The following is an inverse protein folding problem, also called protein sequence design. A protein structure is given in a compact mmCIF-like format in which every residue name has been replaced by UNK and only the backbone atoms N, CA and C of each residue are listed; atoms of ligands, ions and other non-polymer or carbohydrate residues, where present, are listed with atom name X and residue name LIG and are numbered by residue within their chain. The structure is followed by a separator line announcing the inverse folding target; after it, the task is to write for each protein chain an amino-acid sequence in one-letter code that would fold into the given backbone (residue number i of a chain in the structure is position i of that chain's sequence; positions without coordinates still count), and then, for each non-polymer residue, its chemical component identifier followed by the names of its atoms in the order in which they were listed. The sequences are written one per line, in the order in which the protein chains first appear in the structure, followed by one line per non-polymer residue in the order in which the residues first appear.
data_IF_035095640364
#
_entry.id   IF_035095640364
#
_cell.length_a   1.000
_cell.length_b   1.000
_cell.length_c   1.000
_cell.angle_alpha   90.00
_cell.angle_beta   90.00
_cell.angle_gamma   90.00
#
_symmetry.space_group_name_H-M   'P 1'
#
loop_
_entity.id
_entity.type
_entity.pdbx_description
1 polymer ?
#
# COMPACT_ATOMS: atom_id res chain seq x y z
N UNK A 1 8.38 4.40 -0.85
CA UNK A 1 8.43 4.06 0.53
C UNK A 1 7.31 3.40 0.77
N UNK A 2 7.41 2.05 1.46
CA UNK A 2 6.51 1.23 1.77
C UNK A 2 6.58 1.59 3.08
N UNK A 3 4.55 1.77 3.75
CA UNK A 3 4.91 2.48 5.12
C UNK A 3 6.16 2.46 6.14
N UNK A 4 6.65 3.86 6.54
CA UNK A 4 7.61 4.26 7.40
C UNK A 4 7.07 3.46 9.03
N UNK A 5 8.16 2.65 9.73
CA UNK A 5 7.16 2.51 11.04
C UNK A 5 7.59 3.49 12.03
N UNK A 6 8.89 4.30 11.38
CA UNK A 6 8.85 5.42 12.27
C UNK A 6 9.04 6.76 11.19
N UNK A 7 8.35 7.75 11.44
CA UNK A 7 8.69 8.84 10.84
C UNK A 7 9.10 10.18 11.22
N UNK A 8 10.28 10.43 10.89
CA UNK A 8 11.20 11.75 11.45
C UNK A 8 10.67 12.88 10.67
N UNK A 9 10.49 13.86 11.71
CA UNK A 9 9.39 14.66 11.26
C UNK A 9 10.77 15.93 11.46
N UNK A 10 12.10 16.38 10.63
CA UNK A 10 12.77 17.52 10.98
C UNK A 10 12.61 18.60 10.89
N UNK A 11 13.64 19.90 11.60
CA UNK A 11 12.92 21.82 11.19
C UNK A 11 13.34 22.13 12.56
N UNK A 12 13.43 23.45 12.07
CA UNK A 12 13.74 24.63 12.92
C UNK A 12 12.38 25.00 13.58
N UNK A 13 11.22 24.64 12.77
CA UNK A 13 9.91 24.92 12.92
C UNK A 13 9.17 24.29 13.50
N UNK A 14 9.58 22.42 13.88
CA UNK A 14 8.66 21.55 14.19
C UNK A 14 8.13 21.34 15.04
N UNK A 15 8.27 22.35 15.66
CA UNK A 15 7.20 22.17 17.18
C UNK A 15 6.05 23.66 16.96
N UNK A 16 6.28 24.07 16.05
CA UNK A 16 5.28 25.66 15.87
C UNK A 16 3.79 25.17 15.48
N UNK A 17 3.59 24.00 15.30
CA UNK A 17 2.09 23.87 14.43
C UNK A 17 1.83 22.50 15.68
N UNK A 18 0.65 23.51 16.48
CA UNK A 18 0.08 22.44 17.78
C UNK A 18 -0.98 21.48 17.42
N UNK A 19 -1.22 21.40 15.56
CA UNK A 19 -1.69 20.19 15.06
C UNK A 19 -0.65 18.92 15.49
N UNK A 20 0.67 19.47 14.47
CA UNK A 20 1.52 18.46 14.46
C UNK A 20 2.56 18.03 15.60
N UNK A 21 2.49 18.65 16.22
CA UNK A 21 2.82 18.12 17.80
C UNK A 21 2.00 17.47 18.06
N UNK A 22 0.57 17.38 18.19
CA UNK A 22 -0.14 16.29 18.71
C UNK A 22 -0.52 15.08 17.83
N UNK A 23 0.10 14.96 17.27
CA UNK A 23 0.36 13.81 16.46
C UNK A 23 2.04 13.22 16.64
N UNK A 24 2.65 13.95 16.76
CA UNK A 24 3.84 13.39 17.57
C UNK A 24 4.31 12.54 18.72
N UNK A 25 4.46 11.48 18.62
CA UNK A 25 4.71 10.36 19.89
C UNK A 25 5.59 10.52 20.59
N UNK A 26 6.82 11.30 20.05
CA UNK A 26 8.15 11.94 20.65
C UNK A 26 8.82 13.49 20.48
N UNK A 27 9.08 13.97 20.82
CA UNK A 27 9.37 15.57 20.96
C UNK A 27 10.50 15.70 21.45
N UNK A 28 11.70 15.85 19.96
CA UNK A 28 12.98 15.99 20.57
C UNK A 28 13.63 17.41 20.29
N UNK A 29 13.93 18.15 21.29
CA UNK A 29 14.87 19.45 21.26
C UNK A 29 16.32 19.51 21.16
N UNK A 30 16.71 19.61 20.51
CA UNK A 30 18.19 19.74 20.28
C UNK A 30 18.84 21.26 20.66
N UNK A 31 19.60 21.36 22.00
CA UNK A 31 19.70 22.46 22.42
C UNK A 31 21.45 22.77 22.10
N UNK A 32 21.99 24.08 21.84
CA UNK A 32 23.55 24.11 21.27
C UNK A 32 23.52 25.44 21.58
N UNK A 33 24.64 26.18 22.76
CA UNK A 33 24.91 27.33 23.21
C UNK A 33 24.91 28.22 21.82
N UNK A 34 24.29 29.42 22.37
CA UNK A 34 24.01 30.37 21.43
C UNK A 34 25.36 31.03 20.89
N UNK A 35 26.14 30.87 21.31
CA UNK A 35 27.57 31.65 21.25
C UNK A 35 28.35 30.76 19.94
N UNK A 36 28.32 28.94 19.62
CA UNK A 36 28.23 27.81 19.05
C UNK A 36 27.65 27.82 18.22
N UNK A 37 26.25 28.68 18.28
CA UNK A 37 25.47 28.82 16.99
C UNK A 37 25.72 29.62 16.26
N UNK A 38 25.90 30.93 16.52
CA UNK A 38 26.63 32.08 16.57
C UNK A 38 27.96 32.28 15.73
N UNK A 39 28.97 31.19 16.20
CA UNK A 39 29.94 30.89 15.58
C UNK A 39 30.06 30.17 14.30
N UNK A 40 29.41 29.02 14.54
CA UNK A 40 28.72 28.16 12.80
C UNK A 40 28.48 29.39 11.92
N UNK A 41 27.60 30.03 12.46
CA UNK A 41 26.63 30.92 11.53
C UNK A 41 27.66 31.73 10.45
N UNK A 42 28.76 32.43 11.34
CA UNK A 42 29.43 33.34 11.16
C UNK A 42 31.08 32.73 9.92
N UNK A 43 31.37 31.50 10.40
CA UNK A 43 31.92 30.67 9.86
C UNK A 43 31.22 30.61 8.00
N UNK A 44 30.24 29.94 8.27
CA UNK A 44 29.56 29.54 6.71
C UNK A 44 29.06 30.78 5.93
N UNK A 45 28.71 32.10 7.04
CA UNK A 45 28.14 32.93 5.93
C UNK A 45 29.35 34.03 5.61
N UNK A 46 30.59 33.35 5.96
CA UNK A 46 31.26 34.76 5.46
C UNK A 46 32.22 33.80 4.87
N UNK A 47 32.59 32.24 4.77
CA UNK A 47 33.63 32.09 4.28
C UNK A 47 33.16 31.07 3.21
N UNK A 48 31.83 30.81 3.60
CA UNK A 48 31.06 30.02 2.27
C UNK A 48 30.43 30.66 1.27
N UNK A 49 29.74 32.21 1.66
CA UNK A 49 28.81 32.56 0.99
C UNK A 49 29.41 33.74 0.71
N UNK A 50 30.74 34.44 1.40
CA UNK A 50 31.70 35.59 1.23
C UNK A 50 30.74 37.05 1.52
N UNK A 51 30.02 36.85 2.60
CA UNK A 51 29.25 38.15 3.39
C UNK A 51 30.49 38.42 3.79
N UNK A 52 30.18 39.97 4.47
CA UNK A 52 30.86 41.00 5.29
C UNK A 52 30.10 40.45 7.07
N UNK A 53 31.28 40.57 7.62
CA UNK A 53 30.58 40.42 9.15
C UNK A 53 29.42 41.02 9.83
N UNK A 54 29.30 42.40 9.24
CA UNK A 54 28.85 43.32 10.14
C UNK A 54 27.22 43.13 9.41
N UNK A 55 27.26 43.31 8.22
CA UNK A 55 25.83 42.95 7.42
C UNK A 55 24.93 41.13 8.36
N UNK A 56 26.36 40.42 8.32
CA UNK A 56 25.78 39.05 9.25
C UNK A 56 25.53 39.19 10.33
N UNK A 57 26.06 40.40 11.37
CA UNK A 57 26.00 40.24 12.68
C UNK A 57 24.49 41.17 12.69
N UNK A 58 24.21 41.90 11.89
CA UNK A 58 23.14 42.90 11.64
C UNK A 58 22.00 42.00 11.36
N UNK A 59 21.99 41.36 10.44
CA UNK A 59 20.73 40.16 9.94
C UNK A 59 20.68 39.29 11.29
N UNK A 60 21.34 38.67 12.07
CA UNK A 60 21.54 37.60 13.15
C UNK A 60 21.17 38.49 14.08
N UNK A 61 20.83 39.88 14.74
CA UNK A 61 20.30 40.59 15.62
C UNK A 61 19.08 40.86 15.26
N UNK A 62 18.88 41.04 13.88
CA UNK A 62 17.65 42.19 13.68
C UNK A 62 16.27 40.83 13.20
N UNK A 63 16.93 40.10 12.98
CA UNK A 63 15.82 38.62 12.43
C UNK A 63 16.15 37.40 12.76
N UNK A 64 17.64 36.79 13.16
CA UNK A 64 17.47 35.62 13.59
C UNK A 64 17.51 35.29 14.81
N UNK A 65 18.39 36.35 16.24
CA UNK A 65 18.19 36.11 17.22
C UNK A 65 16.61 36.46 17.67
N UNK A 66 15.27 37.30 17.12
CA UNK A 66 13.84 37.66 17.80
C UNK A 66 13.58 36.42 17.41
N UNK A 67 13.78 35.89 16.01
CA UNK A 67 12.98 34.63 15.71
C UNK A 67 12.78 33.77 16.37
N UNK A 68 14.49 33.47 16.80
CA UNK A 68 14.87 32.36 17.44
C UNK A 68 13.95 32.02 19.11
N UNK A 69 14.09 33.27 19.23
CA UNK A 69 13.44 33.67 21.00
C UNK A 69 11.92 33.60 20.71
N UNK A 70 11.35 33.96 20.00
CA UNK A 70 9.83 34.12 19.86
C UNK A 70 9.30 32.53 18.96
N UNK A 71 9.81 31.79 18.18
CA UNK A 71 9.34 30.56 17.42
C UNK A 71 9.84 29.26 17.90
N UNK A 72 11.20 29.53 18.21
CA UNK A 72 12.00 28.20 18.11
C UNK A 72 12.20 27.83 20.21
N UNK A 73 13.03 28.67 20.69
CA UNK A 73 13.13 28.58 22.13
C UNK A 73 11.88 28.15 23.13
N UNK A 74 10.39 28.50 22.60
CA UNK A 74 9.30 28.03 23.62
C UNK A 74 9.48 26.11 23.25
N UNK A 75 9.99 25.93 22.18
CA UNK A 75 9.51 24.82 21.72
C UNK A 75 10.67 24.05 22.62
N UNK A 76 11.27 24.40 23.17
CA UNK A 76 11.79 23.27 24.71
C UNK A 76 11.44 23.17 25.69
N UNK A 77 10.14 24.22 25.82
CA UNK A 77 8.79 23.85 26.95
C UNK A 77 7.94 22.40 26.35
N UNK A 78 7.69 22.39 24.95
CA UNK A 78 7.32 21.58 24.94
C UNK A 78 7.34 19.69 24.47
N UNK A 79 9.21 20.04 24.38
CA UNK A 79 9.95 18.78 24.08
C UNK A 79 9.99 17.55 25.14
N UNK A 80 9.92 16.59 24.65
CA UNK A 80 9.98 15.53 26.31
C UNK A 80 11.96 15.13 26.40
N UNK A 81 12.40 15.59 25.34
CA UNK A 81 13.32 15.08 25.64
C UNK A 81 14.79 16.35 24.58
N UNK A 82 15.05 16.83 25.67
CA UNK A 82 16.78 17.98 25.39
C UNK A 82 17.80 17.56 25.13
N UNK A 83 18.42 17.69 24.34
CA UNK A 83 19.76 17.05 23.58
C UNK A 83 20.83 18.23 23.57
N UNK A 84 21.41 17.81 24.90
CA UNK A 84 22.55 19.06 24.57
C UNK A 84 23.42 18.71 23.51
N UNK A 85 24.44 19.77 22.90
CA UNK A 85 25.41 19.30 22.07
C UNK A 85 25.20 19.02 20.97
N UNK A 86 24.20 18.31 20.46
CA UNK A 86 23.13 18.08 18.93
C UNK A 86 24.03 16.16 18.72
N UNK A 87 24.24 16.67 17.61
CA UNK A 87 24.68 15.21 17.06
C UNK A 87 25.86 14.68 17.82
N UNK A 88 26.96 15.02 18.54
CA UNK A 88 27.90 14.48 19.08
C UNK A 88 27.68 13.95 20.67
N UNK A 89 26.39 13.62 20.87
CA UNK A 89 26.01 13.12 22.00
C UNK A 89 25.90 12.02 21.93
N UNK A 90 26.54 11.17 21.36
CA UNK A 90 26.43 9.59 21.48
C UNK A 90 25.01 8.65 22.58
N UNK A 91 25.38 9.17 23.86
CA UNK A 91 24.55 8.79 25.03
C UNK A 91 23.07 9.23 24.83
N UNK A 92 22.88 10.13 24.39
CA UNK A 92 21.83 11.13 23.75
C UNK A 92 21.26 10.25 22.80
N UNK A 93 21.91 9.72 21.90
CA UNK A 93 21.30 9.12 21.09
C UNK A 93 20.49 7.70 21.12
N UNK A 94 21.29 6.92 21.80
CA UNK A 94 21.66 6.02 22.15
C UNK A 94 19.96 6.14 23.13
N UNK A 95 19.89 6.64 23.55
CA UNK A 95 18.77 6.73 24.68
C UNK A 95 17.36 7.23 23.26
N UNK A 96 17.52 8.11 22.62
CA UNK A 96 16.23 8.10 21.98
C UNK A 96 16.13 6.81 21.16
N UNK A 97 17.59 6.58 20.36
CA UNK A 97 16.48 4.84 20.15
C UNK A 97 16.29 3.66 21.02
N UNK A 98 16.69 4.11 22.44
CA UNK A 98 15.86 2.69 23.20
C UNK A 98 14.67 3.67 22.95
N UNK A 99 13.97 4.47 23.38
CA UNK A 99 12.77 5.33 23.38
C UNK A 99 11.96 5.02 22.40
N UNK A 100 12.41 5.07 20.99
CA UNK A 100 11.73 4.83 20.05
C UNK A 100 11.27 2.96 19.95
N UNK A 101 12.38 1.91 20.28
CA UNK A 101 12.62 0.99 20.14
C UNK A 101 11.19 0.60 21.65
N UNK A 102 11.12 1.14 22.49
CA UNK A 102 10.33 0.60 24.01
C UNK A 102 8.74 0.83 23.35
N UNK A 103 8.75 2.52 22.72
CA UNK A 103 7.21 2.49 21.98
C UNK A 103 7.24 1.89 20.88
N UNK A 104 7.95 1.24 20.26
CA UNK A 104 7.36 0.20 19.07
C UNK A 104 7.17 -1.04 19.71
N UNK A 105 8.11 -1.62 20.83
CA UNK A 105 7.38 -2.58 21.40
C UNK A 105 6.29 -2.58 22.20
N UNK A 106 5.71 -1.58 23.07
CA UNK A 106 4.66 -1.18 23.43
C UNK A 106 3.34 -1.37 22.52
N UNK A 107 3.53 -0.97 21.30
CA UNK A 107 2.83 -1.06 20.01
C UNK A 107 2.83 -1.98 19.85
N UNK A 108 2.99 -3.16 20.36
CA UNK A 108 3.20 -4.83 19.76
C UNK A 108 4.43 -4.85 18.22
N UNK A 109 4.88 -4.30 18.35
CA UNK A 109 6.36 -4.33 17.40
C UNK A 109 7.75 -5.55 18.35
N UNK A 110 7.31 -6.96 18.11
CA UNK A 110 8.49 -7.59 18.77
C UNK A 110 9.52 -7.91 17.12
N UNK A 111 10.22 -7.33 17.68
CA UNK A 111 11.70 -7.72 16.25
C UNK A 111 11.69 -8.88 16.33
N UNK A 112 11.93 -9.98 17.08
CA UNK A 112 11.85 -11.52 16.32
C UNK A 112 10.94 -12.24 15.78
N UNK A 113 9.33 -11.08 15.25
CA UNK A 113 8.85 -11.35 14.43
C UNK A 113 8.81 -11.16 12.96
N UNK A 114 8.48 -11.76 11.86
CA UNK A 114 8.30 -11.09 10.51
C UNK A 114 7.68 -9.65 10.48
N UNK A 115 8.59 -8.96 9.86
CA UNK A 115 8.21 -7.33 9.40
C UNK A 115 6.76 -6.87 9.06
N UNK A 116 6.37 -7.90 8.33
CA UNK A 116 5.26 -7.85 7.96
C UNK A 116 3.90 -8.59 8.73
N UNK A 117 4.21 -9.79 9.73
CA UNK A 117 3.10 -9.87 10.48
C UNK A 117 3.20 -8.49 11.92
N UNK A 118 4.00 -8.22 11.94
CA UNK A 118 3.70 -7.09 13.13
C UNK A 118 2.45 -5.85 12.05
N UNK A 119 3.07 -5.85 11.06
CA UNK A 119 2.54 -4.86 10.43
C UNK A 119 1.04 -5.30 9.90
N UNK A 120 0.12 -6.49 9.75
CA UNK A 120 -1.10 -6.42 9.94
C UNK A 120 -1.71 -7.10 10.90
N UNK A 121 -0.68 -7.21 12.21
CA UNK A 121 -1.44 -7.65 13.54
C UNK A 121 -1.65 -6.00 14.31
N UNK A 122 -0.83 -5.18 14.24
CA UNK A 122 -0.85 -3.94 15.01
C UNK A 122 -2.11 -3.18 14.09
N UNK A 123 -2.11 -3.22 12.57
CA UNK A 123 -3.43 -3.08 11.99
C UNK A 123 -5.05 -4.11 12.67
N UNK A 124 -4.65 -5.24 12.92
CA UNK A 124 -5.47 -5.54 13.05
C UNK A 124 -6.28 -5.49 13.94
N UNK A 125 -5.53 -5.15 15.34
CA UNK A 125 -6.37 -4.32 16.75
C UNK A 125 -7.02 -3.29 16.34
N UNK A 126 -6.70 -2.18 15.31
CA UNK A 126 -7.27 -1.18 15.30
C UNK A 126 -8.17 -1.01 13.97
N UNK A 127 -8.78 -1.63 13.19
CA UNK A 127 -9.45 -2.48 11.74
C UNK A 127 -10.34 -1.69 12.82
N UNK A 128 -11.25 -0.57 11.54
CA UNK A 128 -12.74 -0.31 11.78
C UNK A 128 -13.36 -1.84 11.39
N UNK A 129 -14.48 -1.81 12.23
CA UNK A 129 -15.68 -3.47 12.14
C UNK A 129 -16.26 -3.38 10.81
N UNK A 130 -15.95 -1.90 10.07
CA UNK A 130 -16.62 -1.89 9.01
C UNK A 130 -16.11 -1.92 7.65
N UNK A 131 -16.22 -2.99 6.94
CA UNK A 131 -15.16 -2.79 5.46
C UNK A 131 -15.19 -1.62 5.15
N UNK A 132 -13.84 -1.11 3.87
CA UNK A 132 -13.81 -0.17 3.17
C UNK A 132 -15.08 -0.02 2.49
N UNK A 133 -15.96 1.43 1.90
CA UNK A 133 -16.34 1.72 0.82
C UNK A 133 -16.13 1.45 -0.48
N UNK A 134 -14.66 1.56 -0.74
CA UNK A 134 -14.00 1.32 -2.08
C UNK A 134 -14.22 -0.28 -2.41
N UNK A 135 -14.32 -0.92 -0.99
CA UNK A 135 -14.33 -2.77 -1.34
C UNK A 135 -15.90 -2.90 -1.56
N UNK A 136 -16.28 -3.79 -2.97
CA UNK A 136 -17.21 -4.15 -3.58
C UNK A 136 -16.88 -5.82 -2.97
N UNK A 137 -17.89 -6.18 -2.45
CA UNK A 137 -17.66 -7.93 -2.65
C UNK A 137 -18.85 -8.04 -3.40
N UNK A 138 -18.76 -9.56 -4.02
CA UNK A 138 -19.81 -9.53 -5.29
C UNK A 138 -20.66 -10.81 -4.35
N UNK A 139 -22.31 -10.50 -4.80
CA UNK A 139 -22.63 -11.23 -3.88
C UNK A 139 -22.77 -12.67 -3.92
N UNK A 140 -22.89 -13.22 -2.71
CA UNK A 140 -22.74 -14.57 -2.57
C UNK A 140 -23.96 -15.82 -2.62
N UNK A 141 -24.04 -15.44 -3.68
CA UNK A 141 -25.15 -16.78 -4.38
C UNK A 141 -24.43 -18.16 -4.01
N UNK A 142 -25.51 -18.61 -4.41
CA UNK A 142 -25.04 -20.57 -4.15
C UNK A 142 -24.22 -21.06 -5.22
N UNK A 143 -24.41 -20.34 -5.97
CA UNK A 143 -23.29 -20.78 -7.25
C UNK A 143 -21.83 -20.77 -7.19
N UNK A 144 -21.69 -19.11 -6.81
CA UNK A 144 -20.36 -18.48 -6.22
C UNK A 144 -19.81 -19.07 -4.99
N UNK A 145 -20.55 -19.31 -3.87
CA UNK A 145 -20.34 -20.48 -2.86
C UNK A 145 -19.88 -21.29 -3.00
N UNK A 146 -20.59 -22.38 -4.16
CA UNK A 146 -19.54 -23.62 -4.76
C UNK A 146 -18.56 -23.84 -5.64
N UNK A 147 -18.32 -22.48 -6.18
CA UNK A 147 -17.28 -22.47 -6.51
C UNK A 147 -15.76 -22.32 -5.55
N UNK A 148 -16.61 -21.32 -4.63
CA UNK A 148 -15.42 -21.23 -3.68
C UNK A 148 -15.42 -22.69 -2.81
N UNK A 149 -16.15 -23.21 -3.27
CA UNK A 149 -15.93 -24.50 -1.99
C UNK A 149 -15.11 -25.48 -2.75
N UNK A 150 -14.98 -26.00 -4.26
CA UNK A 150 -14.28 -26.32 -5.05
C UNK A 150 -12.81 -25.96 -4.70
N UNK A 151 -12.56 -24.27 -5.27
CA UNK A 151 -11.12 -24.01 -5.03
C UNK A 151 -10.77 -23.74 -3.48
N UNK A 152 -11.56 -23.97 -2.41
CA UNK A 152 -11.07 -23.91 -1.07
C UNK A 152 -10.46 -25.23 -0.68
N UNK A 153 -11.22 -26.50 -1.56
CA UNK A 153 -11.07 -27.80 -1.36
C UNK A 153 -9.85 -28.67 -0.94
N UNK A 154 -9.11 -28.70 -0.40
CA UNK A 154 -7.28 -29.59 -0.57
C UNK A 154 -7.94 -30.51 -1.66
N UNK A 155 -8.45 -31.22 -1.21
CA UNK A 155 -8.78 -32.63 -2.45
C UNK A 155 -9.35 -32.63 -3.70
N UNK A 156 -9.40 -31.47 -4.07
CA UNK A 156 -9.59 -31.13 -5.61
C UNK A 156 -8.67 -30.96 -6.17
N UNK A 157 -8.94 -32.16 -7.71
CA UNK A 157 -8.52 -31.77 -8.59
C UNK A 157 -7.83 -31.06 -9.00
N UNK A 158 -5.48 -30.79 -9.75
CA UNK A 158 -5.93 -29.64 -10.32
C UNK A 158 -6.77 -29.40 -11.48
N UNK A 159 -6.99 -30.01 -12.20
CA UNK A 159 -8.03 -30.02 -13.89
C UNK A 159 -9.48 -29.48 -13.24
N UNK A 160 -9.84 -29.81 -12.17
CA UNK A 160 -11.23 -29.03 -11.58
C UNK A 160 -11.12 -27.82 -11.00
N UNK A 161 -9.74 -27.56 -10.77
CA UNK A 161 -9.44 -26.55 -9.76
C UNK A 161 -9.58 -25.11 -10.85
N UNK A 162 -8.59 -25.34 -11.82
CA UNK A 162 -8.27 -24.51 -13.02
C UNK A 162 -9.94 -24.30 -13.71
N UNK A 163 -10.81 -25.30 -13.67
CA UNK A 163 -12.14 -25.40 -14.63
C UNK A 163 -12.78 -24.57 -13.39
N UNK A 164 -12.62 -24.43 -12.05
CA UNK A 164 -13.70 -23.39 -11.36
C UNK A 164 -13.59 -22.63 -11.14
N UNK A 165 -12.07 -22.54 -11.18
CA UNK A 165 -11.09 -21.08 -10.72
C UNK A 165 -11.52 -20.01 -11.64
N UNK A 166 -11.52 -21.02 -13.09
CA UNK A 166 -11.86 -19.83 -14.64
C UNK A 166 -12.65 -19.53 -14.71
N UNK A 167 -14.24 -20.13 -14.39
CA UNK A 167 -15.66 -20.10 -14.07
C UNK A 167 -15.54 -18.66 -13.23
N UNK A 168 -14.98 -18.66 -11.84
CA UNK A 168 -15.10 -17.40 -11.02
C UNK A 168 -14.59 -16.52 -11.52
N UNK A 169 -13.43 -16.33 -12.00
CA UNK A 169 -12.97 -15.12 -12.71
C UNK A 169 -13.66 -14.93 -14.07
N UNK A 170 -14.50 -15.81 -15.21
CA UNK A 170 -15.61 -15.37 -15.69
C UNK A 170 -16.39 -14.23 -14.96
N UNK A 171 -17.30 -14.56 -14.43
CA UNK A 171 -18.17 -13.92 -12.92
C UNK A 171 -17.11 -12.80 -12.16
N UNK A 172 -16.45 -12.76 -11.61
CA UNK A 172 -15.77 -11.66 -11.38
C UNK A 172 -15.65 -10.26 -12.23
N UNK A 173 -15.37 -10.80 -13.85
CA UNK A 173 -14.32 -9.62 -14.50
C UNK A 173 -15.78 -9.24 -15.12
N UNK A 174 -17.01 -10.41 -15.79
CA UNK A 174 -18.26 -9.34 -15.86
C UNK A 174 -18.80 -8.77 -14.92
N UNK A 175 -18.84 -8.86 -13.44
CA UNK A 175 -19.16 -8.10 -12.46
C UNK A 175 -17.96 -6.75 -12.50
N UNK A 176 -16.86 -6.89 -12.89
CA UNK A 176 -16.00 -5.49 -13.14
C UNK A 176 -16.27 -4.43 -14.42
N UNK A 177 -16.83 -5.44 -15.19
CA UNK A 177 -17.34 -4.38 -16.32
C UNK A 177 -18.51 -3.49 -15.85
N UNK A 178 -19.52 -3.34 -15.17
CA UNK A 178 -20.39 -2.60 -14.24
C UNK A 178 -19.79 -1.30 -14.10
N UNK A 179 -18.51 -1.58 -13.19
CA UNK A 179 -17.66 -0.41 -12.68
C UNK A 179 -17.36 0.35 -13.87
N UNK A 180 -17.67 0.18 -15.46
CA UNK A 180 -16.98 1.22 -16.65
C UNK A 180 -18.13 2.05 -16.90
N UNK A 181 -17.49 3.37 -17.44
CA UNK A 181 -18.59 4.32 -17.87
C UNK A 181 -18.95 3.86 -19.20
N UNK A 182 -20.39 3.99 -19.36
CA UNK A 182 -20.97 3.86 -20.33
C UNK A 182 -22.33 5.28 -21.20
N UNK A 183 -21.98 5.24 -22.02
CA UNK A 183 -23.19 6.39 -22.80
C UNK A 183 -24.48 5.43 -23.17
N UNK A 184 -25.41 6.29 -22.94
CA UNK A 184 -26.61 5.82 -24.15
C UNK A 184 -26.58 5.96 -25.42
N UNK A 185 -26.93 4.99 -26.24
CA UNK A 185 -26.86 5.08 -27.75
C UNK A 185 -27.99 4.25 -28.10
N UNK A 186 -28.53 5.42 -29.21
CA UNK A 186 -29.60 4.57 -30.09
C UNK A 186 -29.67 4.19 -30.78
N UNK A 187 -29.96 2.67 -31.26
CA UNK A 187 -29.78 1.72 -32.46
C UNK A 187 -31.28 1.59 -33.10
N UNK A 188 -30.58 1.24 -34.26
CA UNK A 188 -32.01 0.75 -35.14
C UNK A 188 -32.31 -0.15 -34.77
N UNK A 189 -33.56 -1.28 -34.58
CA UNK A 189 -33.57 -2.67 -34.51
C UNK A 189 -33.70 -3.11 -36.66
N UNK A 190 -33.71 -4.13 -36.44
CA UNK A 190 -34.18 -4.66 -37.52
C UNK A 190 -35.73 -4.72 -38.25
N UNK A 191 -35.90 -4.30 -37.05
CA UNK A 191 -37.91 -4.05 -37.42
C UNK A 191 -37.73 -2.68 -37.75
N UNK A 192 -36.75 -1.83 -37.57
CA UNK A 192 -36.55 -0.16 -37.91
C UNK A 192 -37.52 0.61 -37.02
N UNK A 193 -37.60 0.29 -35.90
CA UNK A 193 -37.92 0.90 -34.51
C UNK A 193 -36.15 1.44 -33.48
N UNK A 194 -36.50 2.69 -33.02
CA UNK A 194 -35.41 3.02 -32.54
C UNK A 194 -35.71 1.86 -31.10
N UNK A 195 -34.29 1.91 -30.67
CA UNK A 195 -34.11 0.64 -29.29
C UNK A 195 -32.94 1.77 -28.38
N UNK A 196 -33.06 2.31 -27.16
CA UNK A 196 -31.57 2.95 -26.44
C UNK A 196 -30.86 2.26 -25.44
N UNK A 197 -29.97 1.85 -25.83
CA UNK A 197 -28.86 1.08 -25.45
C UNK A 197 -27.86 1.28 -24.69
N UNK A 198 -27.18 0.60 -24.24
CA UNK A 198 -25.84 1.25 -23.54
C UNK A 198 -24.22 1.03 -24.23
N UNK A 199 -23.53 2.07 -24.34
CA UNK A 199 -22.24 1.39 -25.46
C UNK A 199 -21.11 1.92 -24.35
N UNK A 200 -20.09 1.13 -24.28
CA UNK A 200 -18.85 1.21 -23.37
C UNK A 200 -18.40 2.60 -24.14
N UNK A 201 -17.53 3.33 -23.59
CA UNK A 201 -16.96 4.80 -23.85
C UNK A 201 -15.18 4.70 -23.52
N UNK A 202 -14.79 4.01 -22.73
CA UNK A 202 -13.70 3.96 -22.10
C UNK A 202 -12.70 2.83 -22.55
N UNK A 203 -11.53 3.45 -22.94
CA UNK A 203 -10.62 1.72 -23.13
C UNK A 203 -9.97 0.83 -21.89
N UNK A 204 -10.20 0.12 -22.29
CA UNK A 204 -9.41 -1.02 -20.93
C UNK A 204 -8.20 -1.31 -20.86
N UNK A 205 -7.57 -1.65 -19.98
CA UNK A 205 -6.23 -2.45 -20.05
C UNK A 205 -5.94 -3.54 -18.77
N UNK A 206 -5.87 -4.50 -18.92
CA UNK A 206 -5.26 -5.57 -17.84
C UNK A 206 -3.92 -5.45 -17.75
N UNK A 207 -3.68 -5.39 -16.63
CA UNK A 207 -2.12 -5.18 -15.78
C UNK A 207 -2.25 -6.58 -14.89
N UNK A 208 -1.57 -7.74 -15.14
CA UNK A 208 -1.35 -8.95 -14.18
C UNK A 208 -0.06 -8.74 -12.72
N UNK A 209 -0.59 -8.36 -12.27
CA UNK A 209 0.49 -9.00 -11.30
C UNK A 209 0.93 -10.30 -11.09
N UNK A 210 2.23 -10.99 -11.67
CA UNK A 210 3.00 -11.91 -11.95
C UNK A 210 3.59 -12.82 -10.33
N UNK A 211 3.11 -13.76 -10.48
CA UNK A 211 2.65 -15.06 -11.01
C UNK A 211 1.00 -14.64 -11.18
N UNK A 212 0.11 -15.07 -9.93
CA UNK A 212 -1.60 -15.40 -9.87
C UNK A 212 -2.34 -14.61 -10.72
N UNK A 213 -1.82 -13.43 -10.75
CA UNK A 213 -2.53 -12.72 -11.68
C UNK A 213 -2.76 -13.11 -12.96
N UNK A 214 -1.84 -13.58 -13.96
CA UNK A 214 -2.00 -13.73 -15.04
C UNK A 214 -2.70 -14.75 -15.41
N UNK A 215 -3.07 -15.83 -14.46
CA UNK A 215 -4.47 -16.77 -14.56
C UNK A 215 -5.58 -15.99 -14.95
N UNK A 216 -5.82 -14.58 -14.67
CA UNK A 216 -7.32 -14.25 -15.01
C UNK A 216 -7.20 -13.48 -16.21
N UNK A 217 -6.08 -13.63 -17.41
CA UNK A 217 -6.05 -12.82 -18.33
C UNK A 217 -6.60 -13.24 -19.25
N UNK A 218 -6.68 -14.97 -19.34
CA UNK A 218 -7.49 -15.85 -20.73
C UNK A 218 -9.14 -15.60 -20.22
N UNK A 219 -9.66 -14.89 -19.12
CA UNK A 219 -11.16 -14.91 -18.90
C UNK A 219 -11.43 -13.19 -18.88
N UNK A 220 -9.93 -12.64 -18.59
CA UNK A 220 -10.52 -11.32 -19.48
C UNK A 220 -10.50 -10.79 -21.27
N UNK A 221 -9.48 -11.92 -21.73
CA UNK A 221 -9.59 -11.47 -23.31
C UNK A 221 -10.55 -12.17 -23.53
N UNK A 222 -11.47 -12.94 -23.17
CA UNK A 222 -12.62 -13.76 -23.20
C UNK A 222 -13.81 -12.69 -23.26
N UNK A 223 -14.12 -11.66 -22.58
CA UNK A 223 -15.15 -11.00 -22.16
C UNK A 223 -14.65 -9.66 -22.89
N UNK A 224 -13.45 -9.16 -22.85
CA UNK A 224 -12.88 -7.85 -23.92
C UNK A 224 -11.88 -8.33 -25.26
N UNK A 225 -12.19 -8.65 -26.48
CA UNK A 225 -11.25 -8.38 -27.21
C UNK A 225 -9.97 -8.01 -27.63
N UNK A 226 -10.08 -7.06 -27.56
CA UNK A 226 -9.24 -5.91 -27.84
C UNK A 226 -8.45 -5.21 -26.83
N UNK A 227 -8.64 -6.01 -25.43
CA UNK A 227 -7.70 -5.39 -24.13
C UNK A 227 -6.29 -5.45 -24.25
N UNK A 228 -5.74 -4.38 -24.54
CA UNK A 228 -3.84 -4.01 -23.89
C UNK A 228 -3.56 -5.62 -22.54
N UNK A 229 -2.26 -5.83 -22.53
CA UNK A 229 -2.13 -6.40 -21.38
C UNK A 229 -0.73 -5.48 -20.94
N UNK A 230 -0.67 -4.86 -19.95
CA UNK A 230 0.84 -4.87 -19.01
C UNK A 230 0.89 -6.25 -18.04
N UNK A 231 2.39 -6.27 -17.46
CA UNK A 231 3.08 -7.36 -16.95
C UNK A 231 3.54 -6.68 -15.65
N UNK A 232 3.64 -6.88 -14.23
CA UNK A 232 4.30 -6.50 -13.50
C UNK A 232 4.81 -7.67 -12.50
N UNK A 233 6.39 -7.77 -12.37
CA UNK A 233 6.73 -8.76 -11.56
C UNK A 233 7.00 -7.94 -10.03
N UNK A 234 6.27 -8.64 -8.91
CA UNK A 234 7.02 -7.95 -7.93
C UNK A 234 7.27 -9.36 -7.15
N UNK A 235 8.37 -9.20 -6.79
CA UNK A 235 8.55 -10.39 -5.19
C UNK A 235 9.18 -9.45 -4.19
N UNK A 236 8.77 -10.22 -3.20
CA UNK A 236 9.38 -10.11 -1.50
C UNK A 236 10.74 -10.28 -1.41
N UNK A 237 11.51 -9.78 -1.85
CA UNK A 237 12.71 -9.71 -0.99
C UNK A 237 13.47 -10.96 -0.15
N UNK A 238 13.51 -11.65 0.13
CA UNK A 238 13.80 -12.76 1.02
C UNK A 238 14.69 -12.05 2.11
N UNK A 239 15.56 -11.39 1.98
CA UNK A 239 16.58 -10.63 3.23
C UNK A 239 16.04 -9.46 4.00
N UNK A 240 15.43 -8.51 3.14
CA UNK A 240 14.88 -7.14 3.64
C UNK A 240 13.23 -7.53 3.87
N UNK A 241 12.51 -8.40 2.97
CA UNK A 241 10.94 -8.55 3.76
C UNK A 241 10.33 -7.55 2.69
N UNK A 242 10.93 -6.62 1.79
CA UNK A 242 10.17 -5.74 0.85
C UNK A 242 9.82 -6.09 -0.17
N UNK A 243 8.73 -5.72 -0.87
CA UNK A 243 8.09 -6.06 -2.36
C UNK A 243 9.05 -5.26 -2.94
N UNK A 244 9.76 -5.70 -3.81
CA UNK A 244 10.75 -5.09 -5.20
C UNK A 244 9.89 -5.52 -6.41
N UNK A 245 10.56 -4.52 -7.33
CA UNK A 245 9.98 -4.60 -8.78
C UNK A 245 10.66 -4.95 -9.43
N UNK A 246 11.20 -6.47 -9.92
CA UNK A 246 11.62 -7.23 -10.69
C UNK A 246 11.64 -7.11 -12.60
N UNK A 247 9.83 -6.93 -12.64
CA UNK A 247 10.35 -6.30 -14.15
C UNK A 247 8.35 -6.20 -14.62
N UNK A 248 8.54 -4.84 -15.55
CA UNK A 248 8.05 -4.03 -15.91
C UNK A 248 7.06 -4.11 -17.31
N UNK A 249 6.52 -4.04 -17.59
CA UNK A 249 6.09 -4.09 -18.94
C UNK A 249 4.72 -3.31 -19.23
N UNK A 250 4.25 -2.47 -19.37
CA UNK A 250 2.78 -1.59 -19.63
C UNK A 250 2.77 -0.94 -21.00
N UNK A 251 1.65 -0.91 -21.31
CA UNK A 251 1.28 -0.50 -22.20
C UNK A 251 1.82 1.12 -22.46
N UNK A 252 2.10 1.22 -23.70
CA UNK A 252 2.81 2.77 -24.07
C UNK A 252 2.11 4.22 -23.06
N UNK A 253 0.63 4.14 -23.47
CA UNK A 253 -0.52 5.15 -23.04
C UNK A 253 -1.05 4.53 -21.88
N UNK A 254 -0.55 4.02 -20.65
CA UNK A 254 -1.86 3.93 -20.16
C UNK A 254 -2.35 4.54 -19.04
N UNK A 255 -2.16 5.94 -18.94
CA UNK A 255 -3.00 6.52 -18.59
C UNK A 255 -3.95 7.08 -19.21
N UNK A 256 -5.00 6.38 -20.49
CA UNK A 256 -5.58 6.74 -21.01
C UNK A 256 -6.84 6.05 -20.39
N UNK A 257 -6.26 4.39 -20.13
CA UNK A 257 -7.25 3.47 -20.39
C UNK A 257 -7.89 3.70 -18.70
N UNK A 258 -8.72 2.82 -18.25
CA UNK A 258 -9.45 2.17 -17.15
C UNK A 258 -8.40 0.90 -16.95
N UNK A 259 -7.43 1.11 -16.05
CA UNK A 259 -6.59 -0.45 -15.80
C UNK A 259 -7.13 -1.03 -14.63
N UNK A 260 -7.47 -2.62 -15.25
CA UNK A 260 -8.00 -3.70 -14.27
C UNK A 260 -6.75 -4.33 -13.87
N UNK A 261 -6.26 -4.17 -12.30
CA UNK A 261 -4.98 -4.54 -11.80
C UNK A 261 -5.38 -5.92 -11.12
N UNK A 262 -4.95 -7.16 -11.72
CA UNK A 262 -5.16 -8.29 -11.20
C UNK A 262 -4.38 -9.12 -10.82
N UNK A 263 -5.11 -9.51 -8.95
CA UNK A 263 -4.51 -10.75 -8.56
C UNK A 263 -4.99 -11.80 -8.18
N UNK A 264 -4.66 -12.88 -7.81
CA UNK A 264 -5.74 -13.96 -7.24
C UNK A 264 -5.97 -13.81 -5.85
N UNK A 265 -5.29 -13.50 -5.41
CA UNK A 265 -5.08 -13.54 -3.28
C UNK A 265 -4.33 -12.62 -3.04
N UNK A 266 -5.74 -11.43 -1.78
CA UNK A 266 -4.58 -10.11 -1.46
C UNK A 266 -4.35 -10.51 0.03
N UNK A 267 -3.62 -10.71 0.62
CA UNK A 267 -3.19 -11.06 1.56
C UNK A 267 -2.78 -9.91 2.66
N UNK A 268 -1.52 -9.66 2.87
CA UNK A 268 -1.12 -8.39 3.57
C UNK A 268 -1.24 -7.10 1.97
N UNK A 269 -1.97 -7.01 0.94
CA UNK A 269 -1.56 -5.95 0.39
C UNK A 269 -0.55 -5.61 -0.47
N UNK A 270 0.42 -6.32 -0.19
CA UNK A 270 2.15 -5.31 -0.01
C UNK A 270 2.43 -5.16 -1.86
N UNK A 271 1.94 -6.42 -2.34
CA UNK A 271 2.31 -6.31 -3.73
C UNK A 271 1.21 -5.28 -4.39
N UNK A 272 0.09 -5.26 -4.44
CA UNK A 272 -0.53 -4.91 -4.69
C UNK A 272 -0.66 -3.26 -4.63
N UNK A 273 -0.23 -2.63 -3.15
CA UNK A 273 0.33 -1.82 -3.15
C UNK A 273 1.23 -0.81 -4.19
N UNK A 274 2.54 -1.83 -4.03
CA UNK A 274 3.32 -1.52 -5.04
C UNK A 274 3.43 -1.06 -6.43
N UNK A 275 2.25 -1.98 -6.91
CA UNK A 275 1.69 -2.20 -8.69
C UNK A 275 0.90 -1.04 -8.99
N UNK A 276 0.05 -0.78 -7.35
CA UNK A 276 -0.45 0.51 -7.81
C UNK A 276 0.38 2.21 -7.66
N UNK A 277 0.83 2.14 -7.00
CA UNK A 277 2.12 2.86 -7.11
C UNK A 277 3.01 3.06 -8.49
N UNK A 278 3.09 2.21 -8.86
CA UNK A 278 3.82 1.76 -9.96
C UNK A 278 2.82 2.75 -11.44
N UNK A 279 1.31 2.36 -11.12
CA UNK A 279 0.48 2.83 -11.77
C UNK A 279 0.76 4.09 -12.04
N UNK A 280 0.39 4.80 -10.37
CA UNK A 280 0.76 6.37 -10.59
C UNK A 280 1.75 6.77 -11.02
N UNK A 281 2.84 6.72 -10.91
CA UNK A 281 4.34 6.70 -11.31
C UNK A 281 4.15 6.87 -12.72
N UNK A 282 3.53 6.08 -13.67
CA UNK A 282 2.98 6.01 -14.71
C UNK A 282 2.04 7.16 -15.31
N UNK A 283 1.66 8.32 -14.46
CA UNK A 283 0.52 9.20 -14.67
C UNK A 283 -1.10 8.35 -15.14
N UNK A 284 -1.36 6.98 -14.50
CA UNK A 284 -2.52 6.58 -14.34
C UNK A 284 -3.16 7.17 -13.09
N UNK A 285 -3.98 8.05 -13.09
CA UNK A 285 -5.52 8.50 -12.09
C UNK A 285 -6.13 7.17 -11.33
N UNK A 286 -5.55 7.69 -10.06
CA UNK A 286 -5.79 6.80 -9.06
C UNK A 286 -7.48 6.07 -9.14
N UNK A 287 -8.50 7.09 -9.22
CA UNK A 287 -9.99 6.33 -9.76
C UNK A 287 -9.90 5.79 -11.09
N UNK A 288 -8.84 6.07 -11.97
CA UNK A 288 -8.89 4.92 -13.26
C UNK A 288 -8.35 3.55 -12.96
N UNK A 289 -7.65 2.96 -11.60
CA UNK A 289 -7.54 1.47 -11.26
C UNK A 289 -8.72 1.18 -10.73
N UNK A 290 -9.01 -0.26 -10.83
CA UNK A 290 -10.27 -0.75 -10.46
C UNK A 290 -9.22 -2.34 -10.30
N UNK A 291 -8.81 -2.98 -8.71
CA UNK A 291 -7.89 -3.95 -8.42
C UNK A 291 -9.24 -5.23 -8.26
N UNK A 292 -8.65 -6.12 -8.85
CA UNK A 292 -9.67 -7.52 -9.01
C UNK A 292 -8.62 -8.64 -8.19
N UNK A 293 -9.69 -9.18 -7.34
CA UNK A 293 -8.97 -10.29 -6.84
C UNK A 293 -10.02 -11.71 -6.67
N UNK A 294 -9.24 -12.82 -6.38
CA UNK A 294 -10.48 -13.67 -6.25
C UNK A 294 -10.41 -14.01 -4.30
N UNK A 295 -9.70 -13.60 -3.77
CA UNK A 295 -9.92 -13.83 -2.17
C UNK A 295 -9.04 -12.41 -1.79
N UNK A 296 -9.53 -11.28 -0.71
CA UNK A 296 -8.83 -10.93 -0.49
C UNK A 296 -9.13 -11.05 1.25
N UNK A 297 -7.97 -10.79 2.54
CA UNK A 297 -7.75 -10.84 3.84
C UNK A 297 -8.50 -9.67 4.12
N UNK A 298 -8.99 -9.01 5.08
CA UNK A 298 -9.24 -7.81 5.92
C UNK A 298 -9.00 -6.88 5.72
N UNK A 299 -7.29 -7.00 6.62
CA UNK A 299 -6.04 -6.20 6.66
C UNK A 299 -6.04 -6.33 5.26
N UNK A 300 -5.30 -6.89 4.62
CA UNK A 300 -4.79 -6.33 3.11
C UNK A 300 -5.99 -5.33 2.55
N UNK A 301 -7.43 -5.14 2.32
CA UNK A 301 -8.57 -4.54 1.74
C UNK A 301 -8.32 -3.20 2.68
N UNK A 302 -8.44 -3.11 3.81
CA UNK A 302 -8.75 -2.03 4.86
C UNK A 302 -7.17 -1.13 4.51
N UNK A 303 -5.40 -1.85 4.53
CA UNK A 303 -4.16 -1.17 3.86
C UNK A 303 -4.62 -0.54 2.30
N UNK A 304 -5.14 -1.33 1.80
CA UNK A 304 -5.09 -0.88 0.06
C UNK A 304 -6.40 0.27 0.33
N UNK A 305 -7.51 0.51 0.83
CA UNK A 305 -8.31 1.66 0.82
C UNK A 305 -7.95 2.27 1.36
N UNK A 306 -7.00 2.39 2.87
CA UNK A 306 -6.20 3.83 3.22
C UNK A 306 -5.49 4.37 2.25
N UNK A 307 -4.42 3.14 1.43
CA UNK A 307 -3.19 4.13 0.86
C UNK A 307 -3.84 4.85 -0.27
N UNK A 308 -4.93 4.03 -0.71
CA UNK A 308 -5.32 4.30 -2.04
C UNK A 308 -7.28 4.69 -2.01
N UNK A 309 -7.09 5.72 -1.37
CA UNK A 309 -8.80 5.99 -0.95
C UNK A 309 -9.88 6.12 -3.21
N UNK A 310 -9.40 6.00 -3.66
CA UNK A 310 -9.96 6.45 -5.18
C UNK A 310 -9.75 5.32 -6.10
N UNK A 311 -9.07 4.10 -5.45
CA UNK A 311 -8.88 2.92 -6.17
C UNK A 311 -10.43 2.52 -5.91
N UNK A 312 -11.06 1.65 -6.95
CA UNK A 312 -12.06 0.54 -6.18
C UNK A 312 -11.39 -0.60 -6.36
N UNK A 313 -12.23 -1.20 -5.46
CA UNK A 313 -11.51 -2.95 -5.10
C UNK A 313 -12.65 -4.04 -5.15
N UNK A 314 -12.63 -5.15 -5.78
CA UNK A 314 -13.48 -5.93 -6.26
C UNK A 314 -13.31 -7.10 -5.79
N UNK A 315 -13.63 -7.78 -5.01
CA UNK A 315 -13.33 -9.19 -5.06
C UNK A 315 -14.59 -10.55 -4.85
N UNK A 316 -14.38 -11.59 -4.70
CA UNK A 316 -14.94 -12.76 -5.05
C UNK A 316 -15.91 -13.09 -3.11
N UNK A 317 -14.79 -13.03 -2.64
CA UNK A 317 -14.81 -13.27 -1.09
C UNK A 317 -13.48 -11.97 -0.18
N UNK A 318 -13.97 -12.48 1.27
CA UNK A 318 -13.31 -11.48 2.23
C UNK A 318 -13.00 -12.77 2.96
N UNK A 319 -12.08 -13.00 3.84
CA UNK A 319 -11.83 -13.72 4.67
C UNK A 319 -10.54 -12.82 5.87
N UNK A 320 -10.89 -13.15 7.32
CA UNK A 320 -10.41 -12.54 8.60
C UNK A 320 -9.21 -12.23 8.54
N UNK A 321 -8.56 -13.21 8.66
CA UNK A 321 -7.03 -13.51 9.16
C UNK A 321 -5.79 -13.99 8.20
N UNK A 322 -4.81 -13.74 8.61
CA UNK A 322 -3.42 -13.96 7.70
C UNK A 322 -2.76 -14.50 8.50
N UNK A 323 -2.51 -16.16 8.32
CA UNK A 323 -1.55 -16.74 9.21
C UNK A 323 -0.02 -16.15 9.35
N UNK A 324 0.80 -16.47 10.09
CA UNK A 324 2.50 -15.92 10.08
C UNK A 324 2.98 -16.55 8.41
N UNK A 325 3.13 -17.08 8.04
CA UNK A 325 3.38 -17.59 6.83
C UNK A 325 2.51 -16.42 5.47
N UNK A 326 1.83 -15.69 5.57
CA UNK A 326 1.36 -14.63 5.05
C UNK A 326 0.19 -15.10 4.06
N UNK A 327 -0.14 -16.38 4.78
CA UNK A 327 -1.59 -17.21 4.09
C UNK A 327 -2.82 -16.84 4.58
N UNK A 328 -4.02 -16.63 3.60
CA UNK A 328 -5.13 -15.77 3.77
C UNK A 328 -5.77 -17.15 4.27
N UNK A 329 -6.39 -17.09 6.06
CA UNK A 329 -7.30 -17.78 6.20
C UNK A 329 -8.66 -17.62 6.73
N UNK A 330 -9.89 -18.83 6.28
CA UNK A 330 -9.59 -19.73 5.84
C UNK A 330 -9.07 -20.10 4.65
N UNK A 331 -9.18 -19.29 3.54
CA UNK A 331 -7.85 -19.10 1.96
C UNK A 331 -8.54 -19.75 1.21
N UNK A 332 -7.27 -20.14 0.37
CA UNK A 332 -7.60 -21.42 -0.42
C UNK A 332 -5.83 -21.69 -0.42
N UNK A 333 -4.69 -21.93 -0.11
CA UNK A 333 -3.46 -22.13 0.12
C UNK A 333 -2.82 -21.51 -0.98
N UNK A 334 -1.87 -21.72 -1.29
CA UNK A 334 -1.08 -20.97 -2.83
C UNK A 334 -1.74 -21.25 -4.11
N UNK A 335 -2.40 -19.93 -4.67
CA UNK A 335 -3.59 -20.22 -5.60
C UNK A 335 -2.50 -20.32 -6.93
N UNK A 336 -1.64 -19.44 -6.99
CA UNK A 336 -0.63 -19.84 -8.24
C UNK A 336 -0.45 -21.03 -8.31
N UNK A 337 0.50 -21.56 -7.13
CA UNK A 337 1.32 -23.08 -7.18
C UNK A 337 0.01 -24.11 -7.48
N UNK A 338 -0.94 -23.88 -7.02
CA UNK A 338 -2.35 -24.86 -6.84
C UNK A 338 -2.79 -24.96 -8.86
N UNK A 339 -2.99 -23.72 -9.41
CA UNK A 339 -3.18 -23.86 -10.83
C UNK A 339 -2.15 -23.89 -11.70
N UNK A 340 -0.91 -23.68 -11.63
CA UNK A 340 0.26 -23.90 -12.63
C UNK A 340 1.12 -25.24 -12.53
N UNK A 341 0.58 -26.35 -10.88
CA UNK A 341 0.93 -26.99 -10.73
C UNK A 341 2.21 -26.91 -9.91
N UNK A 342 2.88 -26.06 -9.19
CA UNK A 342 4.45 -26.18 -8.87
C UNK A 342 4.06 -25.86 -7.50
N UNK A 343 3.15 -26.67 -6.65
CA UNK A 343 3.10 -27.62 -5.36
C UNK A 343 4.33 -27.87 -4.70
N UNK A 344 5.12 -27.54 -3.80
CA UNK A 344 6.22 -28.17 -3.22
C UNK A 344 5.52 -28.84 -1.92
N UNK A 345 5.71 -30.27 -1.62
CA UNK A 345 5.20 -31.07 -1.16
C UNK A 345 5.78 -30.62 0.93
N UNK A 346 6.85 -29.94 0.53
CA UNK A 346 6.82 -29.86 2.19
C UNK A 346 6.35 -28.43 2.16
N UNK A 347 5.73 -27.34 1.77
CA UNK A 347 4.66 -26.32 2.00
C UNK A 347 3.34 -26.81 2.86
N UNK A 348 3.31 -28.14 2.63
CA UNK A 348 1.63 -28.39 3.28
C UNK A 348 1.98 -28.97 4.36
N UNK A 349 2.78 -29.63 4.87
CA UNK A 349 3.07 -30.46 6.16
C UNK A 349 2.73 -29.61 7.29
N UNK A 350 3.34 -27.99 7.51
CA UNK A 350 3.17 -27.03 8.82
C UNK A 350 1.82 -27.02 9.05
N UNK A 351 0.73 -27.21 7.63
CA UNK A 351 -0.76 -26.71 8.44
C UNK A 351 -1.45 -27.43 9.23
N UNK A 352 -0.90 -28.81 9.53
CA UNK A 352 -1.15 -29.78 10.17
C UNK A 352 -1.03 -29.82 11.76
N UNK A 353 0.01 -29.01 12.11
CA UNK A 353 -0.04 -29.00 13.56
C UNK A 353 -0.63 -27.59 14.97
N UNK A 354 -1.57 -27.44 14.13
CA UNK A 354 -2.66 -26.27 14.82
C UNK A 354 -3.62 -27.14 15.23
N UNK A 355 -3.90 -27.99 15.76
CA UNK A 355 -5.20 -29.03 16.57
C UNK A 355 -5.57 -28.65 18.03
#
# INVERSE_FOLDING_TARGET
MYGADVLIFEGILAFHSQKLTDLMDMKVFVDTDPDTRLARRLERDIEDRGRDLEGVLAQYLRFVKPAFDTFIAPGMKIADIIVPRGGENEVAIDLIVKQVKTQLAERGYDASKNLYLQRADMVQKDLPLQLPRTLTILPQTPQVRGLHTFMRNRKTTRDEFIFYSDRLMRILIENAMNSMPFKDTAVTKPTGESFVGKAKTSQICGVAIMRAGETMEHALRAVVKDCKMGKILIQTNEKTMEPELFYLRLPKNIHQYKVLLMDATVATGAAAMMAIRVLLDHDVLEENILLLSLLMAETGAHSLAYAFPKVTLLTTAVDSHISELFYVIPGMGNFGDRYYGTENAATYEEFSDEK
#
